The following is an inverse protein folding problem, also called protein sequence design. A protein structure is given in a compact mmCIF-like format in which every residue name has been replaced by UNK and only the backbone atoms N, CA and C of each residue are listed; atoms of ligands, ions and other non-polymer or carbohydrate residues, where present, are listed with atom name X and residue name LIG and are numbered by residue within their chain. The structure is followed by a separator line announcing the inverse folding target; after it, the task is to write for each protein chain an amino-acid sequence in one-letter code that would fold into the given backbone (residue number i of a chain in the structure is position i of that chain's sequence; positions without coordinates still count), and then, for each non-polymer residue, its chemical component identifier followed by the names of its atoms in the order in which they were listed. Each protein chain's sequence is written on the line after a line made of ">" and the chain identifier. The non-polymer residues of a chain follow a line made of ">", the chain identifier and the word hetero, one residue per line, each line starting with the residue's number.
data_IF_089844596663
#
_entry.id   IF_089844596663
#
_cell.length_a   1.000
_cell.length_b   1.000
_cell.length_c   1.000
_cell.angle_alpha   90.00
_cell.angle_beta   90.00
_cell.angle_gamma   90.00
#
_symmetry.space_group_name_H-M   'P 1'
#
loop_
_entity.id
_entity.type
_entity.pdbx_description
1 polymer ?
#
# COMPACT_ATOMS: atom_id res chain seq x y z
N UNK A 1 33.50 -28.55 -67.06
CA UNK A 1 33.00 -27.14 -66.16
C UNK A 1 31.96 -27.31 -65.50
N UNK A 2 32.38 -27.36 -64.07
CA UNK A 2 31.43 -26.39 -63.02
C UNK A 2 30.17 -26.89 -62.87
N UNK A 3 29.67 -27.00 -61.55
CA UNK A 3 30.48 -27.18 -60.11
C UNK A 3 29.12 -27.37 -58.95
N UNK A 4 29.56 -28.92 -58.18
CA UNK A 4 28.92 -29.27 -57.01
C UNK A 4 28.88 -28.32 -56.06
N UNK A 5 27.62 -28.00 -55.21
CA UNK A 5 26.92 -27.51 -54.23
C UNK A 5 27.26 -28.09 -53.19
N UNK A 6 28.52 -27.81 -52.59
CA UNK A 6 29.45 -28.26 -51.30
C UNK A 6 28.23 -27.67 -50.49
N UNK A 7 28.15 -28.33 -48.95
CA UNK A 7 27.57 -28.41 -47.51
C UNK A 7 28.35 -27.08 -47.15
N UNK A 8 28.00 -26.02 -46.28
CA UNK A 8 28.74 -25.46 -45.68
C UNK A 8 28.27 -25.73 -44.27
N UNK A 9 28.91 -26.14 -43.42
CA UNK A 9 28.97 -26.02 -42.10
C UNK A 9 30.24 -24.52 -41.79
N UNK A 10 29.40 -23.62 -41.26
CA UNK A 10 29.95 -22.60 -40.29
C UNK A 10 29.19 -21.99 -39.21
N UNK A 11 29.48 -22.52 -37.81
CA UNK A 11 28.65 -21.60 -36.84
C UNK A 11 29.49 -21.04 -36.89
N UNK A 12 28.91 -19.62 -36.70
CA UNK A 12 29.14 -18.51 -36.22
C UNK A 12 28.41 -17.92 -34.34
N UNK A 13 29.26 -18.63 -33.74
CA UNK A 13 28.39 -17.77 -32.38
C UNK A 13 27.87 -16.46 -32.19
N UNK A 14 26.20 -16.20 -32.23
CA UNK A 14 26.22 -15.50 -31.37
C UNK A 14 25.10 -15.58 -30.13
N UNK A 15 25.53 -16.75 -29.26
CA UNK A 15 25.24 -16.52 -27.85
C UNK A 15 25.33 -14.96 -27.41
N UNK A 16 24.25 -14.12 -27.97
CA UNK A 16 23.64 -13.45 -26.85
C UNK A 16 23.11 -13.50 -26.11
N UNK A 17 23.57 -13.56 -24.22
CA UNK A 17 22.90 -13.79 -23.32
C UNK A 17 21.38 -13.41 -23.26
N UNK A 18 20.49 -14.35 -23.69
CA UNK A 18 18.93 -14.20 -23.78
C UNK A 18 18.94 -13.29 -22.41
N UNK A 19 18.16 -11.81 -22.37
CA UNK A 19 18.30 -10.57 -21.47
C UNK A 19 17.00 -11.22 -20.59
N UNK A 20 15.91 -12.51 -21.10
CA UNK A 20 15.06 -12.71 -20.33
C UNK A 20 15.61 -14.29 -19.00
N UNK A 21 17.71 -14.69 -19.87
CA UNK A 21 18.05 -15.84 -18.74
C UNK A 21 18.95 -15.09 -17.78
N UNK A 22 19.04 -13.89 -17.78
CA UNK A 22 19.96 -13.15 -16.40
C UNK A 22 18.33 -12.99 -15.60
N UNK A 23 17.93 -12.66 -15.59
CA UNK A 23 16.79 -12.30 -15.31
C UNK A 23 15.78 -13.46 -14.71
N UNK A 24 16.19 -14.83 -15.08
CA UNK A 24 16.24 -16.22 -14.58
C UNK A 24 15.98 -16.30 -13.45
N UNK A 25 17.48 -15.72 -12.77
CA UNK A 25 17.98 -16.12 -11.42
C UNK A 25 16.90 -15.69 -10.36
N UNK A 26 16.21 -14.21 -10.60
CA UNK A 26 16.49 -13.61 -8.94
C UNK A 26 15.47 -13.93 -8.18
N UNK A 27 14.14 -14.79 -8.15
CA UNK A 27 13.04 -14.67 -7.74
C UNK A 27 12.43 -16.31 -8.51
N UNK A 28 11.97 -17.07 -7.02
CA UNK A 28 11.45 -18.30 -8.18
C UNK A 28 9.65 -18.18 -7.89
N UNK A 29 9.02 -17.15 -7.03
CA UNK A 29 7.74 -16.74 -6.99
C UNK A 29 6.94 -15.54 -7.57
N UNK A 30 6.26 -15.33 -8.69
CA UNK A 30 5.42 -13.66 -8.70
C UNK A 30 4.28 -13.88 -7.84
N UNK A 31 4.18 -12.74 -7.34
CA UNK A 31 2.95 -12.61 -6.39
C UNK A 31 2.44 -10.62 -6.83
N UNK A 32 0.95 -10.65 -7.28
CA UNK A 32 0.45 -9.42 -7.47
C UNK A 32 -0.36 -9.38 -6.17
N UNK A 33 0.18 -7.96 -5.65
CA UNK A 33 -0.53 -7.47 -4.26
C UNK A 33 -0.76 -6.14 -4.50
N UNK A 34 -2.39 -6.03 -3.91
CA UNK A 34 -2.71 -4.61 -3.96
C UNK A 34 -3.23 -3.93 -2.43
N UNK A 35 -2.72 -2.63 -2.74
CA UNK A 35 -3.18 -2.16 -1.51
C UNK A 35 -4.42 -1.43 -1.44
N UNK A 36 -5.36 -1.69 -0.78
CA UNK A 36 -6.85 -0.82 -0.82
C UNK A 36 -7.05 0.02 0.37
N UNK A 37 -8.17 0.94 0.67
CA UNK A 37 -8.25 1.61 1.66
C UNK A 37 -8.62 3.26 1.69
N UNK A 38 -9.27 3.72 2.05
CA UNK A 38 -9.34 5.41 2.14
C UNK A 38 -8.41 6.16 1.91
N UNK A 39 -8.51 7.43 1.28
CA UNK A 39 -8.05 8.33 1.04
C UNK A 39 -7.12 9.20 2.09
N UNK A 40 -6.23 9.15 2.67
CA UNK A 40 -5.51 9.19 3.92
C UNK A 40 -4.71 8.66 4.62
N UNK A 41 -5.51 7.55 3.95
CA UNK A 41 -4.89 6.29 5.31
C UNK A 41 -3.60 5.64 5.07
N UNK A 42 -2.81 6.18 4.35
CA UNK A 42 -1.07 6.27 4.09
C UNK A 42 -0.70 5.16 3.42
N UNK A 43 -1.31 4.41 2.57
CA UNK A 43 -0.91 3.62 1.52
C UNK A 43 0.48 3.96 0.63
N UNK A 44 0.39 4.84 0.09
CA UNK A 44 1.73 5.28 -0.79
C UNK A 44 2.31 5.48 0.31
N UNK A 45 2.33 6.19 1.33
CA UNK A 45 3.56 6.08 2.32
C UNK A 45 4.28 5.13 2.44
N UNK A 46 3.18 3.75 2.78
CA UNK A 46 3.48 2.52 3.38
C UNK A 46 4.40 1.89 2.39
N UNK A 47 3.71 2.07 1.00
CA UNK A 47 4.30 1.02 0.67
C UNK A 47 5.55 1.85 0.02
N UNK A 48 5.77 3.18 -0.14
CA UNK A 48 7.04 3.53 -0.34
C UNK A 48 8.23 3.34 0.92
N UNK A 49 7.70 3.41 2.39
CA UNK A 49 8.80 2.65 3.28
C UNK A 49 9.01 1.18 3.21
N UNK A 50 8.28 0.72 2.41
CA UNK A 50 8.44 -0.64 2.21
C UNK A 50 9.44 -0.99 1.48
N UNK A 51 8.93 0.33 0.37
CA UNK A 51 10.14 -0.32 -1.03
C UNK A 51 11.35 0.67 -0.83
N UNK A 52 11.31 1.08 -0.32
CA UNK A 52 12.69 1.96 0.18
C UNK A 52 13.30 1.86 1.29
N UNK A 53 13.00 1.90 2.04
CA UNK A 53 12.89 1.44 3.60
C UNK A 53 13.37 3.43 4.02
N UNK A 54 12.74 4.45 3.29
CA UNK A 54 12.74 5.54 3.76
C UNK A 54 11.34 6.61 4.02
N UNK A 55 11.29 7.39 4.96
CA UNK A 55 9.98 8.17 4.77
C UNK A 55 10.05 9.10 3.66
N UNK A 56 9.04 9.29 3.10
CA UNK A 56 8.21 10.77 2.45
C UNK A 56 7.45 11.18 2.96
N UNK A 57 7.06 12.41 2.84
CA UNK A 57 5.67 12.69 2.85
C UNK A 57 5.57 13.29 1.50
N UNK A 58 3.98 11.96 1.06
CA UNK A 58 3.63 12.18 0.13
C UNK A 58 2.12 13.10 0.65
N UNK A 59 2.07 14.28 0.24
CA UNK A 59 1.09 14.98 0.28
C UNK A 59 -0.34 15.10 -0.70
N UNK A 60 0.48 14.68 -1.95
CA UNK A 60 -0.47 14.55 -2.99
C UNK A 60 -1.44 13.41 -2.69
N UNK A 61 -2.59 13.47 -3.25
CA UNK A 61 -3.24 12.57 -3.54
C UNK A 61 -3.09 11.64 -4.63
N UNK A 62 -3.06 10.23 -4.71
CA UNK A 62 -2.51 9.41 -5.71
C UNK A 62 -3.59 9.39 -6.85
N UNK A 63 -3.05 9.66 -8.11
CA UNK A 63 -4.18 9.86 -9.15
C UNK A 63 -3.72 8.49 -10.17
N UNK A 64 -4.81 8.27 -9.67
CA UNK A 64 -4.54 6.73 -10.85
C UNK A 64 -3.84 5.04 -9.77
N UNK A 65 -3.10 4.31 -10.03
CA UNK A 65 -2.51 3.81 -9.57
C UNK A 65 -1.24 3.87 -9.91
N UNK A 66 -0.11 3.47 -8.61
CA UNK A 66 1.08 3.64 -8.51
C UNK A 66 2.10 1.82 -8.67
N UNK A 67 3.09 1.85 -9.51
CA UNK A 67 3.74 0.46 -9.70
C UNK A 67 4.65 0.59 -9.36
N UNK A 68 5.11 -0.60 -7.72
CA UNK A 68 6.39 -0.78 -7.23
C UNK A 68 7.02 -2.82 -7.73
N UNK A 69 7.73 -3.20 -7.22
CA UNK A 69 8.33 -4.35 -6.74
C UNK A 69 9.49 -4.38 -6.09
N UNK A 70 9.39 -5.65 -4.96
CA UNK A 70 10.24 -5.93 -4.08
C UNK A 70 10.43 -7.29 -4.01
N UNK A 71 11.63 -8.07 -4.25
CA UNK A 71 11.56 -9.12 -3.57
C UNK A 71 12.14 -9.59 -2.30
N UNK A 72 11.16 -10.42 -1.34
CA UNK A 72 11.22 -10.66 -0.20
C UNK A 72 11.75 -12.09 -0.35
N UNK A 73 12.57 -12.90 0.88
CA UNK A 73 12.83 -13.79 0.82
C UNK A 73 12.39 -14.68 1.90
N UNK A 74 11.48 -15.59 1.83
CA UNK A 74 10.78 -16.23 2.86
C UNK A 74 12.12 -17.68 3.26
N UNK A 75 11.98 -18.33 4.27
CA UNK A 75 12.69 -19.16 4.98
C UNK A 75 14.15 -19.17 5.28
N UNK A 76 14.88 -20.21 5.44
CA UNK A 76 16.14 -20.33 5.92
C UNK A 76 16.93 -21.20 4.96
N UNK A 77 18.05 -21.74 4.59
CA UNK A 77 18.87 -22.79 4.58
C UNK A 77 18.47 -23.09 3.13
N UNK A 78 18.05 -24.26 3.05
CA UNK A 78 17.96 -25.19 2.11
C UNK A 78 16.53 -24.74 1.43
N UNK A 79 15.17 -23.94 2.26
CA UNK A 79 14.37 -23.77 1.98
C UNK A 79 13.66 -22.44 1.79
N UNK A 80 14.99 -21.69 2.02
CA UNK A 80 14.87 -20.73 1.32
C UNK A 80 14.36 -20.51 -0.40
N UNK A 81 13.18 -19.44 -0.07
CA UNK A 81 12.52 -19.19 -1.57
C UNK A 81 12.18 -17.47 -1.62
N UNK A 82 12.38 -16.81 -3.09
CA UNK A 82 12.67 -15.80 -3.36
C UNK A 82 11.02 -15.55 -3.82
N UNK A 83 10.09 -14.56 -3.36
CA UNK A 83 8.66 -13.97 -3.87
C UNK A 83 9.34 -12.38 -4.01
N UNK A 84 8.72 -12.18 -5.82
CA UNK A 84 8.96 -10.45 -6.13
C UNK A 84 7.49 -10.43 -5.91
N UNK A 85 7.19 -9.41 -4.98
CA UNK A 85 5.44 -8.61 -5.26
C UNK A 85 5.54 -7.84 -6.25
N UNK A 86 4.79 -7.76 -6.79
CA UNK A 86 4.33 -6.81 -7.41
C UNK A 86 2.87 -5.76 -6.64
N UNK A 87 3.48 -4.36 -6.44
CA UNK A 87 2.50 -3.77 -5.81
C UNK A 87 2.44 -3.06 -6.45
N UNK A 88 0.76 -2.75 -6.04
CA UNK A 88 -0.21 -1.41 -7.00
C UNK A 88 -0.80 -0.88 -5.74
N UNK A 89 -0.15 0.36 -5.77
CA UNK A 89 -1.14 1.58 -4.74
C UNK A 89 -2.02 2.21 -5.67
N UNK A 90 -3.37 1.93 -4.96
CA UNK A 90 -4.25 2.69 -5.64
C UNK A 90 -4.98 4.13 -5.18
N UNK A 91 -5.50 4.51 -5.84
CA UNK A 91 -6.04 5.58 -5.34
C UNK A 91 -7.08 5.80 -4.31
N UNK A 92 -6.89 6.05 -2.88
CA UNK A 92 -8.01 6.10 -1.94
C UNK A 92 -9.31 6.29 -1.66
N UNK A 93 -9.56 7.83 -2.73
CA UNK A 93 -10.67 8.67 -3.22
C UNK A 93 -12.20 7.45 -3.84
N UNK A 94 -12.96 7.62 -3.35
CA UNK A 94 -14.35 6.75 -4.45
C UNK A 94 -14.32 7.61 -5.64
N UNK A 95 -14.02 8.52 -6.23
CA UNK A 95 -14.27 9.43 -7.61
C UNK A 95 -13.08 8.37 -8.33
N UNK A 96 -12.11 7.86 -7.48
CA UNK A 96 -10.68 7.21 -8.65
C UNK A 96 -11.00 5.58 -8.33
N UNK A 97 -11.90 5.07 -7.72
CA UNK A 97 -12.27 3.61 -7.38
C UNK A 97 -12.74 2.83 -8.89
N UNK A 98 -13.94 3.87 -9.28
CA UNK A 98 -13.81 3.38 -11.18
C UNK A 98 -12.93 3.19 -11.82
N UNK A 99 -11.77 3.42 -11.38
CA UNK A 99 -10.33 3.49 -12.54
C UNK A 99 -9.98 1.62 -11.86
N UNK A 100 -10.61 0.84 -13.48
CA UNK A 100 -10.24 -0.10 -13.78
C UNK A 100 -10.74 -1.40 -13.05
N UNK A 101 -11.01 -2.24 -12.91
CA UNK A 101 -11.12 -3.92 -13.05
C UNK A 101 -9.75 -4.37 -13.18
N UNK A 102 -9.48 -4.32 -13.87
CA UNK A 102 -7.96 -4.62 -13.98
C UNK A 102 -6.83 -4.91 -13.11
N UNK A 103 -6.87 -3.48 -12.51
CA UNK A 103 -5.86 -4.08 -10.98
C UNK A 103 -6.40 -5.11 -10.20
N UNK A 104 -7.28 -4.83 -10.31
CA UNK A 104 -7.63 -6.38 -8.85
C UNK A 104 -7.42 -8.07 -9.57
N UNK A 105 -7.67 -7.94 -10.57
CA UNK A 105 -7.82 -9.37 -11.33
C UNK A 105 -6.69 -9.39 -11.04
N UNK A 106 -6.72 -10.86 -11.00
CA UNK A 106 -4.90 -11.86 -10.57
C UNK A 106 -3.93 -11.30 -9.14
N UNK A 107 -4.63 -9.88 -8.50
CA UNK A 107 -4.16 -10.28 -7.10
C UNK A 107 -4.01 -11.52 -6.21
N UNK A 108 -2.90 -11.82 -5.99
CA UNK A 108 -3.44 -12.83 -5.00
C UNK A 108 -2.64 -12.61 -3.61
N UNK A 109 -2.78 -11.43 -3.31
CA UNK A 109 -2.62 -10.82 -2.14
C UNK A 109 -3.53 -9.21 -1.91
N UNK A 110 -4.23 -8.94 -0.76
CA UNK A 110 -4.66 -7.71 -0.56
C UNK A 110 -4.08 -6.74 0.70
N UNK A 111 -3.44 -6.02 0.78
CA UNK A 111 -3.20 -5.00 2.27
C UNK A 111 -4.32 -4.16 2.06
N UNK A 112 -5.46 -3.97 3.39
CA UNK A 112 -6.39 -3.41 3.94
C UNK A 112 -5.79 -2.51 4.84
N UNK A 113 -5.95 -1.25 4.21
CA UNK A 113 -5.69 -0.06 5.29
C UNK A 113 -6.25 0.94 5.84
N UNK A 114 -6.46 1.34 7.03
CA UNK A 114 -7.07 2.11 7.61
C UNK A 114 -5.85 3.55 8.59
N UNK A 115 -6.57 4.30 8.52
CA UNK A 115 -6.09 5.23 9.99
C UNK A 115 -6.27 4.74 11.46
N UNK A 116 -5.16 4.55 12.16
CA UNK A 116 -5.88 4.52 13.60
C UNK A 116 -6.22 5.46 14.45
N UNK A 117 -6.15 6.64 13.78
CA UNK A 117 -6.44 7.55 14.60
C UNK A 117 -7.77 8.43 13.79
N UNK A 118 -8.26 7.57 12.66
CA UNK A 118 -9.45 7.80 12.40
C UNK A 118 -10.61 6.57 12.05
N UNK A 119 -11.68 6.93 12.61
CA UNK A 119 -12.72 5.73 13.19
C UNK A 119 -13.32 5.71 11.52
N UNK A 120 -13.55 7.26 11.00
CA UNK A 120 -14.10 7.16 9.34
C UNK A 120 -13.63 6.40 8.81
N UNK A 121 -12.04 6.49 8.82
CA UNK A 121 -11.29 5.66 7.78
C UNK A 121 -11.88 3.66 7.82
N UNK A 122 -11.68 3.32 9.12
CA UNK A 122 -11.82 2.20 9.50
C UNK A 122 -13.07 1.88 9.25
N UNK A 123 -14.11 2.44 9.36
CA UNK A 123 -15.94 2.18 8.58
C UNK A 123 -16.14 2.26 7.58
N UNK A 124 -15.12 2.71 6.39
CA UNK A 124 -15.18 2.66 4.71
C UNK A 124 -14.68 1.13 4.25
N UNK A 125 -13.93 0.63 5.35
CA UNK A 125 -13.26 -0.76 5.15
C UNK A 125 -14.23 -1.52 4.39
N UNK A 126 -15.45 -2.32 5.01
CA UNK A 126 -16.22 -2.74 4.56
C UNK A 126 -16.25 -2.54 2.60
N UNK A 127 -16.42 -1.90 2.28
CA UNK A 127 -16.82 -1.09 0.32
C UNK A 127 -14.99 -1.97 0.29
N UNK A 128 -14.38 -1.91 0.17
CA UNK A 128 -12.67 -1.78 -0.40
C UNK A 128 -12.80 -3.40 -0.26
N UNK A 129 -13.08 -4.53 0.96
CA UNK A 129 -12.55 -5.35 1.31
C UNK A 129 -13.99 -6.08 0.20
N UNK A 130 -15.54 -5.36 0.11
CA UNK A 130 -16.03 -6.13 -0.93
C UNK A 130 -15.76 -6.13 -2.16
N UNK A 131 -15.09 -5.38 -3.08
CA UNK A 131 -14.82 -4.62 -4.43
C UNK A 131 -13.46 -5.96 -4.24
N UNK A 132 -12.91 -5.67 -3.50
CA UNK A 132 -11.68 -6.98 -3.22
C UNK A 132 -11.64 -8.28 -3.73
N UNK A 133 -12.83 -8.69 -3.07
CA UNK A 133 -13.70 -10.31 -2.92
C UNK A 133 -14.38 -10.49 -4.22
N UNK A 134 -15.11 -9.05 -4.60
CA UNK A 134 -15.73 -9.34 -5.77
C UNK A 134 -15.21 -9.41 -7.01
N UNK A 135 -13.67 -8.64 -7.14
CA UNK A 135 -12.80 -8.27 -8.55
C UNK A 135 -11.17 -9.17 -8.62
N UNK A 136 -11.08 -9.92 -7.51
CA UNK A 136 -9.92 -10.01 -7.62
C UNK A 136 -9.79 -11.61 -7.53
N UNK A 137 -8.59 -12.64 -7.56
CA UNK A 137 -8.73 -14.00 -7.41
C UNK A 137 -9.47 -14.35 -5.96
N UNK A 138 -10.43 -15.70 -6.15
CA UNK A 138 -11.15 -16.13 -5.33
C UNK A 138 -10.47 -17.01 -4.51
N UNK A 139 -9.00 -16.46 -3.84
CA UNK A 139 -8.15 -17.39 -3.18
C UNK A 139 -7.22 -16.02 -2.56
N UNK A 140 -7.78 -15.11 -3.21
CA UNK A 140 -7.11 -13.62 -2.41
C UNK A 140 -6.97 -13.58 -0.62
N UNK A 141 -5.29 -13.19 -0.85
CA UNK A 141 -5.01 -13.09 0.77
C UNK A 141 -5.24 -11.95 1.17
N UNK A 142 -6.56 -11.26 2.37
CA UNK A 142 -6.31 -9.87 2.66
C UNK A 142 -5.66 -10.21 3.66
N UNK A 143 -4.65 -9.08 4.43
CA UNK A 143 -4.58 -8.76 5.58
C UNK A 143 -4.90 -7.18 6.13
N UNK A 144 -5.01 -7.20 7.35
CA UNK A 144 -5.19 -5.72 7.67
C UNK A 144 -4.70 -5.42 8.48
N UNK A 145 -4.42 -3.56 8.43
CA UNK A 145 -2.93 -2.96 8.98
C UNK A 145 -3.57 -1.64 9.08
N UNK A 146 -3.79 -1.33 10.46
CA UNK A 146 -4.26 0.15 11.07
C UNK A 146 -2.70 0.86 11.17
N UNK A 147 -2.22 1.58 10.16
CA UNK A 147 -1.19 2.67 9.96
C UNK A 147 -1.24 3.98 10.76
N UNK A 148 -0.03 4.26 11.27
CA UNK A 148 0.10 5.38 11.95
C UNK A 148 -0.30 5.19 13.70
N UNK A 149 0.26 4.11 13.84
CA UNK A 149 0.31 3.61 15.00
C UNK A 149 1.39 4.34 16.14
N UNK A 150 2.09 5.25 15.17
CA UNK A 150 3.19 6.35 16.24
C UNK A 150 2.15 7.52 16.72
N UNK A 151 1.12 7.77 15.95
CA UNK A 151 0.22 8.36 16.94
C UNK A 151 -0.64 7.53 18.32
N UNK A 152 -0.36 6.51 18.84
CA UNK A 152 -1.18 6.46 19.74
C UNK A 152 0.08 6.21 20.86
N UNK A 153 1.09 5.75 20.47
CA UNK A 153 2.56 5.90 21.23
C UNK A 153 3.03 6.61 22.17
N UNK A 154 2.37 8.05 22.00
CA UNK A 154 2.78 9.41 23.06
C UNK A 154 1.49 10.15 23.40
N UNK A 155 0.97 9.23 24.66
CA UNK A 155 0.59 10.01 25.70
C UNK A 155 1.52 10.63 26.69
N UNK A 156 3.27 9.89 26.76
CA UNK A 156 4.03 10.12 27.97
C UNK A 156 5.22 11.26 27.87
N UNK A 157 4.94 12.07 26.94
CA UNK A 157 5.68 12.79 26.12
C UNK A 157 5.30 14.91 26.13
N UNK A 158 4.44 14.66 26.34
CA UNK A 158 3.89 15.81 26.48
C UNK A 158 3.17 15.94 27.79
N UNK A 159 3.91 15.74 29.30
CA UNK A 159 3.74 16.49 30.00
C UNK A 159 4.86 17.94 29.85
N UNK A 160 3.95 19.17 30.09
CA UNK A 160 4.98 20.19 30.33
C UNK A 160 5.16 21.13 28.80
N UNK A 161 3.97 21.44 27.93
CA UNK A 161 4.05 22.43 26.51
C UNK A 161 2.52 23.04 26.96
N UNK A 162 1.77 23.46 27.74
CA UNK A 162 1.34 24.72 28.20
C UNK A 162 1.37 25.27 29.41
N UNK A 163 1.29 26.87 29.07
CA UNK A 163 2.10 27.71 29.72
C UNK A 163 3.18 28.49 30.32
N UNK A 164 3.59 29.02 29.83
CA UNK A 164 3.91 30.72 29.85
C UNK A 164 4.56 31.13 28.84
N UNK A 165 3.63 32.37 28.67
CA UNK A 165 4.40 33.34 27.33
C UNK A 165 4.14 34.13 26.89
N UNK A 166 2.59 34.58 26.72
CA UNK A 166 2.28 35.53 25.59
C UNK A 166 0.78 36.18 26.79
N UNK A 167 0.88 36.54 28.18
CA UNK A 167 -0.01 38.21 28.72
C UNK A 167 0.78 39.10 27.82
N UNK A 168 -0.28 39.59 26.73
CA UNK A 168 0.07 40.78 26.31
C UNK A 168 -0.03 41.66 27.20
N UNK A 169 1.18 42.81 27.16
CA UNK A 169 1.00 43.82 28.40
C UNK A 169 0.10 44.77 27.67
N UNK A 170 -0.91 45.35 28.85
CA UNK A 170 -1.61 46.30 28.54
C UNK A 170 -0.64 47.91 28.74
N UNK A 171 -0.85 48.29 27.24
CA UNK A 171 -0.21 49.79 27.19
C UNK A 171 -0.62 50.64 27.26
N UNK A 172 -0.52 51.62 27.93
CA UNK A 172 -1.51 52.84 28.78
C UNK A 172 -0.79 53.96 27.53
N UNK A 173 -2.05 54.92 26.82
CA UNK A 173 -1.69 55.77 26.86
C UNK A 173 -2.76 56.94 25.86
N UNK A 174 -4.10 57.49 26.58
CA UNK A 174 -4.32 58.63 26.32
C UNK A 174 -3.78 59.93 25.71
N UNK A 175 -4.18 60.97 24.54
CA UNK A 175 -5.48 61.63 24.87
C UNK A 175 -4.69 62.64 23.35
N UNK A 176 -6.30 63.19 23.17
CA UNK A 176 -6.53 64.16 21.44
C UNK A 176 -6.27 64.14 20.10
N UNK A 177 -6.31 64.36 19.30
CA UNK A 177 -7.39 65.88 18.80
C UNK A 177 -8.69 65.68 17.85
N UNK A 178 -9.72 66.12 18.27
CA UNK A 178 -10.75 66.78 17.50
C UNK A 178 -11.46 67.11 16.55
N UNK A 179 -12.19 66.98 15.99
CA UNK A 179 -12.68 67.88 14.58
C UNK A 179 -13.27 66.91 13.61
N UNK A 180 -14.65 67.23 13.53
CA UNK A 180 -15.30 66.69 12.26
C UNK A 180 -15.70 67.55 10.75
N UNK A 181 -16.76 67.92 9.93
CA UNK A 181 -18.00 66.84 9.47
C UNK A 181 -17.83 66.53 8.14
N UNK A 182 -19.11 65.44 7.67
CA UNK A 182 -19.90 66.09 6.69
C UNK A 182 -20.48 64.70 6.72
N UNK A 183 -22.07 64.63 6.78
CA UNK A 183 -23.10 63.85 6.15
C UNK A 183 -23.22 63.68 4.81
N UNK A 184 -23.48 62.47 4.70
CA UNK A 184 -24.79 61.99 3.40
C UNK A 184 -25.73 60.92 3.10
N UNK A 185 -26.62 60.52 2.56
CA UNK A 185 -27.49 59.83 3.21
C UNK A 185 -28.31 58.67 2.23
N UNK A 186 -28.70 57.61 2.82
CA UNK A 186 -29.82 57.23 1.85
C UNK A 186 -29.72 56.42 0.52
N UNK A 187 -29.63 54.80 0.82
CA UNK A 187 -31.12 54.47 -0.27
C UNK A 187 -29.65 53.14 -0.95
N UNK A 188 -30.58 52.23 -1.54
CA UNK A 188 -30.53 51.07 -2.43
C UNK A 188 -30.21 49.77 -1.50
N UNK A 189 -30.67 48.85 -1.75
CA UNK A 189 -30.13 47.61 -1.61
C UNK A 189 -29.80 46.92 -2.82
N UNK A 190 -28.63 45.96 -3.52
CA UNK A 190 -28.38 44.74 -3.31
C UNK A 190 -26.99 44.41 -3.63
N UNK A 191 -27.36 43.11 -3.56
CA UNK A 191 -26.12 42.21 -3.78
C UNK A 191 -24.65 42.17 -2.62
N UNK A 192 -25.30 41.17 -1.87
CA UNK A 192 -23.74 40.19 -1.28
C UNK A 192 -23.63 38.75 -2.42
N UNK A 193 -22.63 39.36 -3.24
CA UNK A 193 -21.52 38.17 -3.94
C UNK A 193 -20.87 37.98 -2.47
N UNK A 194 -21.35 36.49 -1.94
CA UNK A 194 -20.49 35.73 -1.26
C UNK A 194 -18.90 35.39 -2.22
N UNK A 195 -18.15 36.35 -1.38
CA UNK A 195 -16.22 36.30 -1.53
C UNK A 195 -16.24 35.50 -0.67
N UNK A 196 -16.47 34.33 -1.10
CA UNK A 196 -15.56 33.30 -0.31
C UNK A 196 -13.97 33.60 -0.28
N UNK A 197 -13.30 33.64 1.26
CA UNK A 197 -12.01 33.73 1.10
C UNK A 197 -11.38 32.17 0.76
N UNK A 198 -10.23 32.06 -0.47
CA UNK A 198 -9.69 30.88 -0.54
C UNK A 198 -9.30 30.39 0.45
N UNK A 199 -9.61 29.36 1.43
CA UNK A 199 -8.77 29.64 2.61
C UNK A 199 -7.67 28.23 1.80
N UNK A 200 -6.63 28.98 1.80
CA UNK A 200 -5.49 27.83 1.65
C UNK A 200 -5.53 26.33 2.38
N UNK A 201 -4.76 25.59 1.95
CA UNK A 201 -4.76 24.13 2.25
C UNK A 201 -4.40 23.93 3.12
N UNK A 202 -4.91 24.20 4.50
CA UNK A 202 -4.57 23.29 5.88
C UNK A 202 -3.97 21.98 5.69
N UNK A 203 -3.28 21.52 5.70
CA UNK A 203 -2.48 20.28 6.06
C UNK A 203 -2.24 20.19 7.24
N UNK A 204 -3.28 19.51 7.68
CA UNK A 204 -3.48 18.55 9.21
C UNK A 204 -3.15 17.40 8.92
N UNK A 205 -1.94 17.17 9.28
CA UNK A 205 -1.58 15.54 9.84
C UNK A 205 -2.78 15.11 11.07
N UNK A 206 -3.36 14.56 11.05
CA UNK A 206 -4.60 13.76 11.76
C UNK A 206 -3.95 14.06 13.19
N UNK A 207 -4.29 14.74 14.28
CA UNK A 207 -3.99 14.94 15.79
C UNK A 207 -5.69 14.48 16.07
N UNK A 208 -5.34 12.90 16.60
CA UNK A 208 -6.57 12.36 17.82
C UNK A 208 -6.08 13.12 19.08
N UNK A 209 -7.10 13.80 19.42
CA UNK A 209 -7.24 14.01 21.31
C UNK A 209 -6.99 13.47 21.87
N UNK A 210 -7.35 11.87 21.26
CA UNK A 210 -7.51 10.93 22.73
C UNK A 210 -6.85 9.53 22.55
N UNK A 211 -5.72 9.86 22.00
CA UNK A 211 -5.01 8.49 21.38
C UNK A 211 -5.81 7.85 20.42
N UNK A 212 -5.25 6.65 19.68
CA UNK A 212 -5.88 6.06 18.93
C UNK A 212 -7.99 5.72 19.12
N UNK A 213 -8.42 6.05 17.69
CA UNK A 213 -10.01 5.93 18.19
C UNK A 213 -10.25 4.52 17.96
N UNK A 214 -9.47 3.67 16.87
CA UNK A 214 -9.54 2.53 16.50
C UNK A 214 -8.97 1.54 17.39
N UNK A 215 -8.91 0.64 18.22
CA UNK A 215 -8.23 -0.57 18.96
C UNK A 215 -7.95 -1.63 17.92
N UNK A 216 -6.74 -1.92 18.64
CA UNK A 216 -6.21 -3.52 17.86
C UNK A 216 -7.16 -4.15 17.96
N UNK A 217 -7.21 -4.69 19.49
CA UNK A 217 -8.70 -5.12 19.55
C UNK A 217 -10.38 -5.47 18.65
N UNK A 218 -10.44 -4.21 18.80
CA UNK A 218 -11.63 -3.94 17.59
C UNK A 218 -11.46 -4.04 16.25
N UNK A 219 -10.42 -3.48 16.03
CA UNK A 219 -9.53 -3.94 14.35
C UNK A 219 -9.63 -5.49 13.95
N UNK A 220 -8.88 -6.07 15.24
CA UNK A 220 -8.99 -7.99 15.42
C UNK A 220 -10.06 -8.34 15.42
N UNK A 221 -11.22 -8.40 16.00
CA UNK A 221 -12.52 -8.90 16.18
C UNK A 221 -13.27 -8.59 14.68
N UNK A 222 -13.50 -7.04 14.16
CA UNK A 222 -13.87 -7.07 12.83
C UNK A 222 -12.94 -7.95 11.45
N UNK A 223 -11.69 -7.80 11.67
CA UNK A 223 -10.72 -9.15 11.12
C UNK A 223 -11.23 -10.16 10.57
N UNK A 224 -11.81 -11.14 11.99
CA UNK A 224 -11.86 -12.52 12.26
C UNK A 224 -13.52 -12.30 11.63
N UNK A 225 -14.46 -11.59 12.02
CA UNK A 225 -15.53 -11.51 11.64
C UNK A 225 -15.72 -11.73 9.66
N UNK A 226 -14.57 -10.90 9.77
CA UNK A 226 -14.65 -11.00 8.11
C UNK A 226 -13.55 -11.97 7.70
N UNK A 227 -13.41 -12.82 8.16
CA UNK A 227 -12.64 -13.88 7.39
C UNK A 227 -11.08 -13.38 7.18
N UNK A 228 -10.20 -12.71 7.77
CA UNK A 228 -9.08 -11.99 7.57
C UNK A 228 -8.16 -12.39 8.35
N UNK A 229 -7.32 -12.94 8.07
CA UNK A 229 -6.59 -13.91 9.50
C UNK A 229 -5.30 -13.09 10.20
N UNK A 230 -5.28 -11.99 10.01
CA UNK A 230 -4.34 -11.35 10.46
C UNK A 230 -4.90 -9.68 10.31
N UNK A 231 -4.50 -9.19 11.15
CA UNK A 231 -4.88 -7.54 11.64
C UNK A 231 -3.52 -7.55 12.42
N UNK A 232 -2.92 -5.94 11.78
CA UNK A 232 -1.13 -5.37 12.58
C UNK A 232 -1.45 -3.89 12.42
N UNK A 233 -0.35 -3.74 13.33
CA UNK A 233 -0.67 -1.97 13.81
C UNK A 233 0.79 -1.85 13.07
N UNK A 234 0.62 -0.61 12.05
CA UNK A 234 2.34 -0.25 11.23
C UNK A 234 2.60 1.11 11.41
N UNK A 235 3.55 1.44 11.58
CA UNK A 235 3.67 2.93 11.57
C UNK A 235 4.85 3.22 10.04
N UNK A 236 4.14 3.73 8.66
CA UNK A 236 4.89 4.35 7.72
C UNK A 236 5.82 4.99 7.78
N UNK A 237 5.77 6.03 9.57
CA UNK A 237 7.09 6.78 9.49
C UNK A 237 7.74 6.28 10.67
N UNK A 238 8.05 5.78 11.45
CA UNK A 238 9.13 5.22 12.27
C UNK A 238 9.15 3.52 11.15
N UNK A 239 8.78 3.01 10.31
CA UNK A 239 9.19 1.92 9.64
C UNK A 239 8.72 0.31 10.64
N UNK A 240 7.73 0.75 11.85
CA UNK A 240 6.99 0.03 12.64
C UNK A 240 6.19 -1.05 11.88
N UNK A 241 6.43 -2.40 11.92
CA UNK A 241 5.48 -3.52 12.03
C UNK A 241 5.91 -3.72 10.02
N UNK A 242 6.09 -2.54 9.20
CA UNK A 242 5.70 -2.48 8.16
C UNK A 242 6.45 -3.90 7.06
N UNK A 243 8.10 -3.81 7.50
CA UNK A 243 8.38 -5.08 7.05
C UNK A 243 7.83 -6.89 7.15
N UNK A 244 7.29 -6.31 8.43
CA UNK A 244 6.55 -7.80 9.17
C UNK A 244 5.18 -8.30 8.47
N UNK A 245 4.68 -7.20 8.04
CA UNK A 245 3.18 -7.18 7.36
C UNK A 245 2.98 -7.29 6.04
N UNK A 246 4.04 -7.43 5.77
CA UNK A 246 4.30 -7.39 3.91
C UNK A 246 4.93 -8.78 3.89
N UNK A 247 6.09 -9.45 4.56
CA UNK A 247 6.65 -10.46 4.32
C UNK A 247 5.62 -11.53 5.23
N UNK A 248 4.59 -11.39 5.93
CA UNK A 248 3.36 -11.95 6.62
C UNK A 248 2.71 -12.34 5.51
N UNK A 249 2.31 -11.48 4.82
CA UNK A 249 1.57 -11.61 3.58
C UNK A 249 1.98 -12.58 2.09
N UNK A 250 3.63 -12.45 1.92
CA UNK A 250 4.01 -13.10 1.38
C UNK A 250 4.60 -14.96 1.34
N UNK A 251 4.48 -14.72 2.76
CA UNK A 251 4.33 -16.33 3.63
C UNK A 251 3.06 -16.98 3.71
N UNK A 252 2.26 -16.36 3.52
CA UNK A 252 0.84 -17.15 3.49
C UNK A 252 0.53 -17.13 1.63
N UNK A 253 0.75 -16.12 0.72
CA UNK A 253 0.80 -16.61 -0.21
C UNK A 253 1.83 -17.79 -0.75
N UNK A 254 2.61 -18.02 -0.58
CA UNK A 254 3.68 -18.92 -0.69
C UNK A 254 3.29 -19.81 -0.24
N UNK A 255 2.49 -20.57 0.77
CA UNK A 255 1.85 -21.61 1.95
C UNK A 255 0.96 -22.25 0.53
N UNK A 256 0.00 -21.08 0.32
CA UNK A 256 -1.05 -21.24 -0.74
C UNK A 256 -0.80 -21.74 -1.99
N UNK A 257 0.82 -21.06 -2.62
CA UNK A 257 0.72 -21.87 -3.92
C UNK A 257 1.21 -22.74 -3.70
N UNK A 258 1.94 -23.20 -2.27
CA UNK A 258 2.66 -24.64 -2.06
C UNK A 258 2.03 -25.67 -1.83
N UNK A 259 1.00 -25.64 -1.17
CA UNK A 259 -0.24 -26.55 -0.87
C UNK A 259 -1.26 -26.78 -2.40
N UNK A 260 -1.06 -25.59 -3.73
CA UNK A 260 -2.01 -25.97 -4.96
C UNK A 260 -3.27 -25.13 -4.70
N UNK A 261 -3.49 -24.98 -3.56
CA UNK A 261 -4.64 -23.89 -3.70
C UNK A 261 -4.73 -22.47 -4.73
N UNK A 262 -3.30 -21.92 -5.01
CA UNK A 262 -2.91 -20.98 -5.58
C UNK A 262 -2.31 -21.53 -7.24
N UNK A 263 -3.02 -21.74 -8.24
CA UNK A 263 -2.26 -21.58 -9.76
C UNK A 263 -0.98 -20.56 -10.12
N UNK A 264 0.19 -20.73 -9.80
CA UNK A 264 1.11 -20.02 -10.45
C UNK A 264 1.00 -19.61 -12.07
N UNK A 265 0.27 -20.65 -12.98
CA UNK A 265 0.55 -20.64 -14.27
C UNK A 265 -0.83 -20.03 -14.57
N UNK A 266 -2.12 -19.82 -13.84
CA UNK A 266 -3.14 -19.41 -14.31
C UNK A 266 -3.03 -18.42 -14.92
N UNK A 267 -3.98 -17.95 -16.42
CA UNK A 267 -3.67 -16.84 -16.80
C UNK A 267 -4.72 -15.49 -16.12
N UNK A 268 -5.24 -16.14 -15.49
CA UNK A 268 -6.42 -15.00 -14.49
C UNK A 268 -5.94 -15.11 -13.52
N UNK A 269 -4.82 -15.43 -12.96
CA UNK A 269 -4.14 -15.29 -11.24
C UNK A 269 -2.92 -14.47 -10.97
N UNK A 270 -2.60 -13.75 -12.35
CA UNK A 270 -2.16 -12.63 -12.21
C UNK A 270 -0.93 -12.82 -11.33
N UNK A 271 -0.34 -14.18 -10.71
CA UNK A 271 0.32 -15.07 -10.00
C UNK A 271 1.63 -15.57 -11.66
N UNK A 272 2.63 -15.74 -11.31
CA UNK A 272 3.65 -16.62 -12.55
C UNK A 272 4.80 -17.54 -11.79
N UNK A 273 4.88 -19.06 -11.87
CA UNK A 273 5.73 -19.63 -11.64
C UNK A 273 6.62 -19.73 -12.99
N UNK A 274 7.88 -19.97 -12.91
CA UNK A 274 8.53 -20.67 -13.75
C UNK A 274 8.68 -21.74 -14.03
N UNK A 275 7.88 -21.64 -15.69
CA UNK A 275 7.91 -23.81 -16.04
C UNK A 275 9.08 -24.58 -15.54
N UNK A 276 10.90 -24.24 -15.59
CA UNK A 276 12.03 -25.08 -15.25
C UNK A 276 10.92 -25.60 -13.55
N UNK A 277 10.84 -24.47 -12.93
CA UNK A 277 10.70 -25.50 -11.04
C UNK A 277 9.52 -25.85 -11.28
N UNK A 278 8.70 -25.94 -11.99
CA UNK A 278 6.93 -25.91 -11.99
C UNK A 278 7.49 -27.90 -12.75
N UNK A 279 7.77 -27.82 -13.84
CA UNK A 279 8.08 -29.15 -14.71
C UNK A 279 9.26 -30.31 -13.36
N UNK A 280 10.28 -29.55 -12.78
CA UNK A 280 10.85 -30.30 -12.07
C UNK A 280 9.89 -30.95 -10.74
N UNK A 281 9.03 -30.01 -10.14
CA UNK A 281 7.74 -30.59 -9.13
C UNK A 281 7.04 -31.98 -9.67
N UNK A 282 6.35 -31.54 -10.60
CA UNK A 282 5.76 -32.33 -11.58
C UNK A 282 6.13 -33.84 -12.08
N UNK A 283 7.55 -33.74 -11.82
CA UNK A 283 8.09 -34.87 -11.67
C UNK A 283 8.33 -36.06 -10.54
N UNK A 284 8.87 -34.96 -9.39
CA UNK A 284 8.99 -35.66 -8.58
C UNK A 284 7.18 -35.75 -7.81
N UNK A 285 6.22 -35.34 -8.66
CA UNK A 285 4.69 -35.76 -7.91
C UNK A 285 3.83 -37.27 -8.81
N UNK A 286 4.67 -37.39 -9.79
CA UNK A 286 4.53 -38.59 -10.75
C UNK A 286 5.63 -39.97 -10.51
N UNK A 287 5.98 -39.47 -9.90
CA UNK A 287 6.79 -41.13 -9.33
C UNK A 287 7.08 -40.80 -7.63
N UNK A 288 6.27 -41.42 -6.90
CA UNK A 288 6.65 -41.51 -6.05
C UNK A 288 7.83 -42.77 -5.18
N UNK A 289 8.41 -43.38 -6.34
CA UNK A 289 8.81 -44.51 -5.67
C UNK A 289 10.11 -44.69 -7.05
N UNK A 290 11.48 -45.75 -6.50
CA UNK A 290 12.54 -45.50 -6.86
C UNK A 290 13.42 -44.21 -6.47
N UNK A 291 14.49 -44.40 -5.78
CA UNK A 291 15.01 -45.41 -5.03
C UNK A 291 15.88 -45.61 -3.83
N UNK A 292 15.81 -46.55 -3.36
CA UNK A 292 16.80 -46.45 -1.68
C UNK A 292 17.72 -47.31 -2.22
N UNK A 293 19.16 -46.88 -2.03
CA UNK A 293 20.07 -47.31 -1.76
C UNK A 293 20.90 -46.62 -0.42
#
# INVERSE_FOLDING_TARGET
>A
MARQRGASTASSQSSLPDQNQELGSMYDYLAKVILLGPSGAGKSCLLHRFVKNEWRVLSSQTIGVEFSSKIVKIGTGSRRKRIKLQLWDTAGTERFRSVSRSYYRGAAGAILVYDVASHISFNALPTFLLDARALASPNLTVLLAGNKSDLITDPINHGDYWEEGQRIPATPNSTSSKQSPWAFDSGGGSVRSMNSPIAGTRMTATIAPDGGEVSLEEASRWAAKNNIPVAVEVSALSGEGVDELFTRLARIILTKIELGEIDPDDPQSGNSVRRHVWHERQRWRKYPKWNHC
#
